data_IF_155461718218
#
_entry.id   IF_155461718218
#
_cell.length_a   1.000
_cell.length_b   1.000
_cell.length_c   1.000
_cell.angle_alpha   90.00
_cell.angle_beta   90.00
_cell.angle_gamma   90.00
#
_symmetry.space_group_name_H-M   'P 1'
#
loop_
_entity.id
_entity.type
_entity.pdbx_description
1 polymer ?
#
# COMPACT_ATOMS: atom_id res chain seq x y z
N UNK A 1 -3.52 -23.47 9.54
CA UNK A 1 -5.03 -23.58 10.26
C UNK A 1 -5.92 -23.21 8.80
N UNK A 2 -7.23 -23.10 9.33
CA UNK A 2 -8.45 -22.40 8.70
C UNK A 2 -8.77 -21.39 9.11
N UNK A 3 -9.82 -20.17 8.27
CA UNK A 3 -9.74 -18.91 9.01
C UNK A 3 -10.70 -18.14 8.36
N UNK A 4 -12.28 -18.66 8.97
CA UNK A 4 -14.18 -17.92 8.70
C UNK A 4 -14.41 -17.24 9.75
N UNK A 5 -14.71 -16.38 9.35
CA UNK A 5 -15.07 -15.00 9.34
C UNK A 5 -16.69 -14.34 9.21
N UNK A 6 -17.59 -14.04 9.86
CA UNK A 6 -19.16 -13.73 9.47
C UNK A 6 -18.97 -12.55 8.67
N UNK A 7 -20.28 -11.83 7.39
CA UNK A 7 -20.07 -11.03 7.08
C UNK A 7 -19.86 -9.65 8.18
N UNK A 8 -19.33 -8.50 7.66
CA UNK A 8 -19.36 -7.03 8.21
C UNK A 8 -21.02 -7.43 8.61
N UNK A 9 -21.47 -6.14 9.51
CA UNK A 9 -23.02 -5.57 10.04
C UNK A 9 -22.73 -4.17 8.71
N UNK A 10 -23.91 -4.63 7.90
CA UNK A 10 -24.54 -3.64 7.35
C UNK A 10 -24.81 -2.26 7.47
N UNK A 11 -25.86 -2.40 8.44
CA UNK A 11 -25.82 -1.10 9.34
C UNK A 11 -24.65 0.03 9.88
N UNK A 12 -23.65 -0.55 9.53
CA UNK A 12 -22.79 0.63 9.88
C UNK A 12 -21.72 0.23 9.00
N UNK A 13 -22.29 0.43 7.91
CA UNK A 13 -21.11 0.52 6.23
C UNK A 13 -22.44 2.19 5.75
N UNK A 14 -21.46 3.05 5.85
CA UNK A 14 -21.80 4.25 4.93
C UNK A 14 -22.60 3.82 3.73
N UNK A 15 -24.04 4.15 2.99
CA UNK A 15 -24.58 4.08 2.03
C UNK A 15 -23.90 4.78 0.75
N UNK A 16 -22.71 5.31 0.54
CA UNK A 16 -21.76 5.69 -0.27
C UNK A 16 -21.14 4.86 -0.29
N UNK A 17 -20.76 4.27 0.62
CA UNK A 17 -19.67 2.99 0.31
C UNK A 17 -20.17 1.36 0.14
N UNK A 18 -21.59 1.51 0.44
CA UNK A 18 -22.16 0.02 0.03
C UNK A 18 -21.72 -0.20 -1.57
N UNK A 19 -21.47 0.54 -2.66
CA UNK A 19 -21.57 0.14 -3.80
C UNK A 19 -19.72 0.40 -4.10
N UNK A 20 -19.04 -0.41 -4.91
CA UNK A 20 -17.80 -0.12 -5.57
C UNK A 20 -16.83 -0.83 -4.78
N UNK A 21 -15.14 -0.18 -4.93
CA UNK A 21 -14.45 -1.06 -4.27
C UNK A 21 -13.65 -0.57 -2.90
N UNK A 22 -13.90 -1.65 -2.13
CA UNK A 22 -13.51 -2.10 -0.17
C UNK A 22 -12.35 -2.90 -0.63
N UNK A 23 -11.64 -2.92 0.87
CA UNK A 23 -10.70 -4.01 0.57
C UNK A 23 -10.77 -5.04 2.32
N UNK A 24 -10.60 -5.59 2.16
CA UNK A 24 -10.43 -7.26 3.25
C UNK A 24 -9.06 -7.01 3.48
N UNK A 25 -8.87 -7.02 5.30
CA UNK A 25 -7.78 -7.09 5.65
C UNK A 25 -7.47 -7.99 6.71
N UNK A 26 -6.48 -8.56 6.41
CA UNK A 26 -5.97 -10.19 7.24
C UNK A 26 -4.26 -9.27 8.31
N UNK A 27 -4.85 -9.19 9.56
CA UNK A 27 -3.80 -8.60 10.18
C UNK A 27 -3.22 -9.32 11.27
N UNK A 28 -1.45 -10.31 11.16
CA UNK A 28 -1.39 -10.83 12.04
C UNK A 28 -0.21 -10.13 12.97
N UNK A 29 -0.58 -10.56 14.48
CA UNK A 29 0.04 -9.99 15.32
C UNK A 29 1.31 -10.80 16.24
N UNK A 30 2.32 -10.49 16.71
CA UNK A 30 2.60 -11.37 17.31
C UNK A 30 3.21 -10.45 18.62
N UNK A 31 2.97 -10.85 19.93
CA UNK A 31 3.13 -9.74 21.41
C UNK A 31 2.72 -8.73 21.21
N UNK A 32 1.62 -8.46 20.13
CA UNK A 32 0.90 -7.16 20.35
C UNK A 32 1.48 -6.26 19.19
N UNK A 33 2.57 -6.73 18.30
CA UNK A 33 3.19 -6.00 17.08
C UNK A 33 3.04 -7.12 16.14
N UNK A 34 2.22 -6.23 15.28
CA UNK A 34 1.72 -6.87 13.75
C UNK A 34 3.12 -6.78 12.63
N UNK A 35 2.96 -7.98 12.41
CA UNK A 35 4.44 -8.47 11.38
C UNK A 35 4.02 -8.48 10.13
N UNK A 36 2.75 -8.71 9.73
CA UNK A 36 2.16 -8.61 8.35
C UNK A 36 1.03 -8.36 7.87
N UNK A 37 0.59 -7.87 6.98
CA UNK A 37 -0.55 -7.14 6.73
C UNK A 37 -1.02 -7.65 5.34
N UNK A 38 -2.64 -8.13 5.17
CA UNK A 38 -2.73 -8.80 3.32
C UNK A 38 -4.02 -8.43 3.21
N UNK A 39 -4.13 -7.81 2.39
CA UNK A 39 -5.32 -6.91 2.03
C UNK A 39 -5.70 -7.74 0.33
N UNK A 40 -7.20 -7.62 0.43
CA UNK A 40 -7.61 -7.97 -0.48
C UNK A 40 -8.53 -7.07 -1.33
N UNK A 41 -8.43 -6.83 -2.78
CA UNK A 41 -9.26 -5.51 -3.08
C UNK A 41 -11.05 -6.23 -3.16
N UNK A 42 -11.52 -5.53 -2.72
CA UNK A 42 -13.15 -6.38 -2.95
C UNK A 42 -14.41 -5.13 -3.30
N UNK A 43 -14.36 -5.93 -4.57
CA UNK A 43 -15.71 -5.16 -5.18
C UNK A 43 -17.26 -5.42 -5.00
N UNK A 44 -17.80 -4.77 -4.52
CA UNK A 44 -19.00 -5.12 -4.53
C UNK A 44 -19.79 -3.99 -5.44
N UNK A 45 -20.33 -5.18 -5.81
CA UNK A 45 -22.10 -4.21 -6.71
C UNK A 45 -23.45 -5.51 -6.81
N UNK A 46 -24.01 -4.64 -7.55
CA UNK A 46 -25.73 -5.14 -7.91
C UNK A 46 -25.26 -6.63 -9.09
N UNK A 47 -26.22 -7.22 -8.94
CA UNK A 47 -26.13 -8.59 -9.88
C UNK A 47 -26.84 -8.29 -10.49
N UNK A 48 -28.12 -7.66 -10.93
CA UNK A 48 -28.86 -7.17 -12.06
C UNK A 48 -28.56 -6.04 -12.61
N UNK A 49 -28.32 -6.17 -13.88
CA UNK A 49 -28.24 -4.65 -14.98
C UNK A 49 -28.90 -4.03 -14.13
N UNK A 50 -30.15 -3.32 -14.58
CA UNK A 50 -31.44 -2.69 -14.00
C UNK A 50 -30.66 -1.33 -12.61
N UNK A 51 -30.14 -2.64 -11.79
CA UNK A 51 -30.05 -1.76 -10.82
C UNK A 51 -28.16 -1.22 -10.49
N UNK A 52 -27.72 -2.27 -11.75
CA UNK A 52 -26.14 -1.37 -11.61
C UNK A 52 -26.28 0.30 -12.57
N UNK A 53 -27.27 0.64 -13.55
CA UNK A 53 -27.59 1.34 -14.39
C UNK A 53 -28.45 2.52 -13.51
N UNK A 54 -29.29 2.07 -12.73
CA UNK A 54 -30.28 2.71 -12.00
C UNK A 54 -30.07 2.52 -10.63
N UNK A 55 -29.40 2.85 -9.85
CA UNK A 55 -28.71 2.18 -8.42
C UNK A 55 -30.33 2.93 -7.43
N UNK A 56 -30.57 2.04 -6.60
CA UNK A 56 -31.46 2.58 -5.74
C UNK A 56 -31.10 3.69 -4.77
N UNK A 57 -32.02 5.00 -4.19
CA UNK A 57 -31.73 5.44 -3.22
C UNK A 57 -30.60 4.92 -2.16
N UNK A 58 -31.57 3.99 -1.59
CA UNK A 58 -30.95 3.08 -0.13
C UNK A 58 -30.61 2.00 -1.09
N UNK A 59 -29.08 1.61 -0.52
CA UNK A 59 -28.74 0.42 -0.98
C UNK A 59 -29.61 -0.61 -0.23
N UNK A 60 -29.66 -1.39 -0.72
CA UNK A 60 -29.95 -2.91 -0.91
C UNK A 60 -28.65 -3.93 -0.76
N UNK A 61 -28.45 -4.65 0.00
CA UNK A 61 -27.41 -4.75 0.58
C UNK A 61 -27.83 -6.78 0.26
N UNK A 62 -29.30 -7.05 0.12
CA UNK A 62 -29.10 -8.41 -0.50
C UNK A 62 -29.12 -8.47 -1.89
N UNK A 63 -28.89 -7.92 -2.31
CA UNK A 63 -28.23 -7.56 -3.64
C UNK A 63 -27.20 -7.19 -3.99
N UNK A 64 -25.99 -7.17 -3.45
CA UNK A 64 -25.33 -6.90 -3.41
C UNK A 64 -24.08 -8.36 -4.00
N UNK A 65 -23.59 -7.98 -4.84
CA UNK A 65 -22.30 -9.43 -4.78
C UNK A 65 -21.10 -8.92 -4.17
N UNK A 66 -19.99 -9.94 -3.55
CA UNK A 66 -18.63 -9.34 -3.33
C UNK A 66 -17.53 -10.79 -4.60
N UNK A 67 -17.14 -9.52 -5.31
CA UNK A 67 -15.72 -10.21 -5.93
C UNK A 67 -14.77 -9.54 -5.28
N UNK A 68 -13.97 -10.89 -4.69
CA UNK A 68 -12.45 -10.74 -4.68
C UNK A 68 -11.24 -10.79 -5.11
N UNK A 69 -10.87 -9.75 -5.65
CA UNK A 69 -9.55 -10.45 -5.98
C UNK A 69 -8.37 -11.22 -5.71
N UNK A 70 -8.29 -12.08 -5.44
CA UNK A 70 -7.57 -13.45 -4.57
C UNK A 70 -6.46 -13.34 -4.97
N UNK A 71 -6.26 -12.79 -6.40
CA UNK A 71 -5.24 -13.47 -7.01
C UNK A 71 -4.14 -12.05 -7.10
N UNK A 72 -4.29 -11.31 -6.85
CA UNK A 72 -3.49 -9.87 -6.71
C UNK A 72 -3.34 -9.72 -5.03
N UNK A 73 -3.07 -10.12 -4.08
CA UNK A 73 -2.77 -9.55 -2.80
C UNK A 73 -1.83 -8.45 -2.52
N UNK A 74 -2.34 -7.42 -2.06
CA UNK A 74 -1.05 -6.53 -0.98
C UNK A 74 -0.51 -6.64 -0.03
N UNK A 75 0.30 -7.27 0.07
CA UNK A 75 0.89 -7.70 1.45
C UNK A 75 1.80 -6.64 1.98
N UNK A 76 2.08 -6.30 3.16
CA UNK A 76 2.97 -5.28 4.05
C UNK A 76 3.92 -6.07 4.84
N UNK A 77 4.99 -6.22 5.31
CA UNK A 77 5.17 -6.56 6.11
C UNK A 77 5.80 -5.86 7.17
N UNK A 78 6.36 -6.30 8.53
CA UNK A 78 6.77 -5.06 9.81
C UNK A 78 7.46 -6.06 9.97
N UNK A 79 8.97 -5.34 10.46
CA UNK A 79 10.02 -5.79 11.45
C UNK A 79 9.52 -5.90 12.91
N UNK A 80 9.48 -6.62 13.59
CA UNK A 80 9.16 -6.59 15.15
C UNK A 80 10.26 -7.62 15.65
N UNK A 81 9.94 -7.08 17.42
CA UNK A 81 11.18 -8.06 18.30
C UNK A 81 10.49 -9.37 18.53
N UNK A 82 10.78 -10.14 18.29
CA UNK A 82 10.61 -11.86 18.45
C UNK A 82 10.73 -12.14 19.84
N UNK A 83 12.23 -11.71 20.35
CA UNK A 83 12.66 -12.35 21.83
C UNK A 83 12.05 -11.35 23.02
N UNK A 84 10.98 -10.29 22.49
CA UNK A 84 10.75 -9.64 23.64
C UNK A 84 11.89 -8.53 24.70
N UNK A 85 13.14 -8.74 24.32
CA UNK A 85 14.42 -7.53 24.67
C UNK A 85 13.95 -6.25 24.02
N UNK A 86 13.51 -5.54 24.80
CA UNK A 86 12.41 -4.05 24.41
C UNK A 86 13.57 -3.32 24.07
N UNK A 87 14.56 -3.24 22.75
CA UNK A 87 15.59 -2.51 21.99
C UNK A 87 14.32 -1.76 21.31
N UNK A 88 13.64 -0.17 21.53
CA UNK A 88 12.92 0.47 20.02
C UNK A 88 13.27 0.75 19.36
N UNK A 89 13.50 0.22 18.22
CA UNK A 89 13.32 0.15 16.75
C UNK A 89 12.43 1.26 16.28
N UNK A 90 12.92 2.39 15.74
CA UNK A 90 12.00 3.04 15.33
C UNK A 90 11.70 2.93 13.94
N UNK A 91 10.49 3.27 13.29
CA UNK A 91 9.96 2.78 12.08
C UNK A 91 10.23 3.68 11.39
N UNK A 92 11.30 2.32 10.34
CA UNK A 92 11.99 2.93 8.95
C UNK A 92 10.87 3.71 7.94
N UNK A 93 11.64 5.24 7.78
CA UNK A 93 10.77 6.14 6.88
C UNK A 93 10.72 5.37 5.65
N UNK A 94 9.25 5.78 4.99
CA UNK A 94 9.38 5.23 3.42
C UNK A 94 10.12 6.00 2.59
N UNK A 95 10.94 5.58 1.85
CA UNK A 95 11.66 6.46 1.19
C UNK A 95 11.55 6.61 -0.47
N UNK A 96 11.13 7.64 -0.78
CA UNK A 96 10.78 8.03 -1.83
C UNK A 96 12.08 8.12 -2.70
N UNK A 97 12.39 7.20 -3.65
CA UNK A 97 13.83 6.96 -4.63
C UNK A 97 14.59 8.20 -5.02
N UNK A 98 14.00 9.62 -4.78
CA UNK A 98 14.96 10.65 -5.57
C UNK A 98 14.64 12.02 -4.22
N UNK A 99 15.90 11.44 -3.08
CA UNK A 99 16.39 13.05 -2.81
C UNK A 99 17.77 12.59 -2.51
N UNK A 100 18.76 12.08 -2.97
CA UNK A 100 20.49 12.39 -2.68
C UNK A 100 20.62 13.89 -3.02
N UNK A 101 20.57 14.67 -1.94
CA UNK A 101 21.14 15.87 -1.14
C UNK A 101 22.49 15.53 -0.96
N UNK A 102 23.57 14.96 -1.70
CA UNK A 102 24.93 15.23 -1.24
C UNK A 102 25.18 16.43 -1.15
N UNK A 103 25.43 17.05 0.20
CA UNK A 103 26.47 18.24 0.72
C UNK A 103 27.37 18.39 0.06
N UNK A 104 28.15 19.91 -0.49
CA UNK A 104 29.40 19.99 -1.54
C UNK A 104 30.24 19.80 -0.14
N UNK A 105 31.54 19.73 -0.38
CA UNK A 105 32.56 20.05 0.91
C UNK A 105 33.17 21.31 -0.05
N UNK A 106 33.29 22.54 0.75
CA UNK A 106 33.65 23.80 0.65
C UNK A 106 34.91 24.32 0.03
N UNK A 107 34.54 25.18 -1.13
CA UNK A 107 35.91 25.09 -2.03
C UNK A 107 36.52 26.38 -1.17
N UNK A 108 37.55 26.27 -1.34
CA UNK A 108 38.79 27.29 -1.17
C UNK A 108 39.47 28.09 -2.13
N UNK A 109 39.77 29.08 -2.05
CA UNK A 109 40.65 29.83 -3.33
C UNK A 109 41.71 29.73 -3.63
N UNK A 110 42.43 29.55 -4.76
CA UNK A 110 43.53 28.76 -5.41
C UNK A 110 43.77 28.40 -6.47
N UNK A 111 44.57 29.64 -7.55
CA UNK A 111 45.46 29.49 -8.66
C UNK A 111 44.67 28.48 -10.03
N UNK A 112 44.34 28.46 -11.04
CA UNK A 112 44.10 28.40 -12.23
C UNK A 112 45.88 28.10 -12.91
N UNK A 113 45.75 26.82 -13.63
CA UNK A 113 45.66 26.81 -15.10
C UNK A 113 45.63 25.30 -15.90
N UNK A 114 45.43 25.41 -17.04
CA UNK A 114 44.47 25.35 -18.14
C UNK A 114 44.16 24.01 -18.92
N UNK A 115 42.84 23.89 -19.41
CA UNK A 115 42.26 23.80 -20.31
C UNK A 115 42.53 22.16 -20.99
N UNK A 116 41.84 21.29 -20.84
CA UNK A 116 42.09 19.45 -21.82
C UNK A 116 40.68 18.46 -21.73
N UNK A 117 40.28 18.75 -22.79
CA UNK A 117 39.16 17.24 -23.30
C UNK A 117 38.47 16.94 -22.42
N UNK A 118 36.91 17.15 -23.13
CA UNK A 118 35.68 15.54 -23.09
C UNK A 118 36.18 14.87 -23.55
N UNK A 119 35.63 13.40 -23.07
CA UNK A 119 34.92 12.97 -24.29
C UNK A 119 33.44 12.57 -23.73
N UNK A 120 32.58 12.33 -24.32
CA UNK A 120 31.44 11.64 -24.42
C UNK A 120 31.80 10.24 -23.89
N UNK A 121 30.10 9.88 -23.07
CA UNK A 121 30.04 8.76 -22.79
C UNK A 121 28.28 8.50 -23.27
N UNK A 122 28.17 7.59 -24.25
CA UNK A 122 26.71 7.22 -24.55
C UNK A 122 26.08 6.37 -24.04
N UNK A 123 25.07 6.70 -24.35
CA UNK A 123 23.84 6.12 -24.08
C UNK A 123 23.20 4.65 -24.65
N UNK A 124 24.09 3.28 -24.25
CA UNK A 124 23.71 2.43 -25.12
C UNK A 124 21.86 1.63 -24.09
N UNK A 125 20.93 1.30 -24.30
CA UNK A 125 20.15 0.54 -23.34
C UNK A 125 19.86 -1.08 -24.43
N UNK A 126 19.75 -1.61 -22.86
CA UNK A 126 19.61 -3.18 -22.84
C UNK A 126 18.11 -3.28 -21.87
#
# INVERSE_FOLDING_TARGET
FVFQADAPNTGLIPESDAVGVTVALITCTYRGQEFIRIGYYVNNEYTGPELRENPPVKPDYSQLQRNILASNPRVTRFHINWEGCAERMEDSENVDPTSNSMLPPSCQPGKAPPLGLLPDNSMDCL
#
